data_IF_343289546896
#
_entry.id   IF_343289546896
#
_cell.length_a   1.000
_cell.length_b   1.000
_cell.length_c   1.000
_cell.angle_alpha   90.00
_cell.angle_beta   90.00
_cell.angle_gamma   90.00
#
_symmetry.space_group_name_H-M   'P 1'
#
loop_
_entity.id
_entity.type
_entity.pdbx_description
1 polymer ?
#
# COMPACT_ATOMS: atom_id res chain seq x y z
N UNK A 1 -2.00 -25.63 15.41
CA UNK A 1 -2.20 -24.71 16.61
C UNK A 1 -1.04 -24.53 17.48
N UNK A 2 -1.45 -23.25 18.30
CA UNK A 2 0.31 -22.91 19.26
C UNK A 2 -1.03 -23.33 20.27
N UNK A 3 0.47 -23.62 21.51
CA UNK A 3 -0.54 -23.34 22.78
C UNK A 3 -1.42 -22.73 23.33
N UNK A 4 -1.45 -21.31 23.17
CA UNK A 4 -2.05 -19.82 23.32
C UNK A 4 -3.52 -20.14 22.91
N UNK A 5 -3.68 -20.67 21.17
CA UNK A 5 -4.70 -20.56 20.80
C UNK A 5 -5.43 -22.21 21.10
N UNK A 6 -4.84 -23.33 21.65
CA UNK A 6 -5.66 -24.38 22.50
C UNK A 6 -5.84 -23.51 23.57
N UNK A 7 -5.53 -22.93 24.60
CA UNK A 7 -5.79 -22.50 25.84
C UNK A 7 -6.81 -21.52 25.40
N UNK A 8 -7.06 -20.80 24.14
CA UNK A 8 -8.18 -19.95 24.46
C UNK A 8 -9.41 -20.66 23.85
N UNK A 9 -9.14 -21.92 23.20
CA UNK A 9 -10.41 -22.98 22.34
C UNK A 9 -11.11 -23.60 23.60
N UNK A 10 -10.31 -24.37 24.73
CA UNK A 10 -10.65 -24.63 26.04
C UNK A 10 -11.46 -23.68 26.92
N UNK A 11 -11.45 -22.45 26.46
CA UNK A 11 -11.29 -20.94 27.77
C UNK A 11 -11.24 -21.43 29.01
N UNK A 12 -9.70 -22.44 29.01
CA UNK A 12 -8.93 -21.86 30.01
C UNK A 12 -9.38 -20.77 31.27
N UNK A 13 -9.32 -20.78 32.50
CA UNK A 13 -9.22 -19.86 33.19
C UNK A 13 -7.75 -19.72 33.66
N UNK A 14 -6.93 -18.79 33.40
CA UNK A 14 -5.53 -18.56 33.21
C UNK A 14 -5.17 -17.90 34.76
N UNK A 15 -6.58 -18.02 35.66
CA UNK A 15 -6.17 -17.80 37.25
C UNK A 15 -6.20 -19.21 37.97
N UNK A 16 -6.50 -20.45 37.16
CA UNK A 16 -6.10 -21.91 37.89
C UNK A 16 -4.90 -22.04 37.15
N UNK A 17 -4.13 -21.71 36.71
CA UNK A 17 -2.63 -22.54 36.20
C UNK A 17 -2.27 -23.13 37.66
N UNK A 18 -1.31 -24.02 37.24
CA UNK A 18 -0.75 -25.01 38.81
C UNK A 18 -1.69 -24.97 39.68
N UNK A 19 -3.08 -24.81 39.68
CA UNK A 19 -3.92 -25.50 40.54
C UNK A 19 -4.74 -26.66 39.77
N UNK A 20 -4.48 -27.07 38.64
CA UNK A 20 -5.47 -27.73 37.63
C UNK A 20 -5.39 -29.31 38.63
N UNK A 21 -6.24 -30.21 38.67
CA UNK A 21 -6.50 -31.30 39.46
C UNK A 21 -6.18 -32.46 38.28
N UNK A 22 -6.34 -33.49 38.57
CA UNK A 22 -6.23 -35.01 37.68
C UNK A 22 -7.02 -35.00 36.90
N UNK A 23 -8.25 -34.57 37.52
CA UNK A 23 -9.73 -34.61 36.61
C UNK A 23 -9.82 -33.17 35.56
N UNK A 24 -9.09 -32.53 35.82
CA UNK A 24 -9.19 -31.35 34.68
C UNK A 24 -8.31 -31.71 33.53
N UNK A 25 -7.70 -31.86 33.89
CA UNK A 25 -6.65 -32.80 32.86
C UNK A 25 -7.49 -33.85 32.16
N UNK A 26 -7.84 -34.56 32.70
CA UNK A 26 -8.66 -35.42 31.81
C UNK A 26 -9.79 -35.50 31.05
N UNK A 27 -10.19 -34.14 31.74
CA UNK A 27 -11.84 -33.58 31.55
C UNK A 27 -11.18 -32.44 29.84
N UNK A 28 -9.81 -31.99 29.76
CA UNK A 28 -9.63 -31.31 28.89
C UNK A 28 -9.09 -32.06 27.85
N UNK A 29 -8.29 -33.14 28.24
CA UNK A 29 -7.83 -33.86 27.32
C UNK A 29 -9.12 -34.72 26.52
N UNK A 30 -10.30 -34.91 26.70
CA UNK A 30 -11.03 -35.62 26.27
C UNK A 30 -11.64 -34.22 25.82
N UNK A 31 -11.72 -33.39 25.98
CA UNK A 31 -12.57 -32.35 24.53
C UNK A 31 -11.14 -31.70 23.76
N UNK A 32 -10.40 -32.01 24.07
CA UNK A 32 -9.42 -31.81 22.58
C UNK A 32 -9.26 -32.82 21.86
N UNK A 33 -9.49 -34.15 22.32
CA UNK A 33 -9.86 -35.24 21.23
C UNK A 33 -11.33 -35.15 20.35
N UNK A 34 -12.22 -34.74 20.95
CA UNK A 34 -13.29 -33.69 20.38
C UNK A 34 -13.17 -32.76 19.62
N UNK A 35 -12.27 -31.65 19.73
CA UNK A 35 -11.95 -30.77 18.52
C UNK A 35 -11.33 -30.88 17.74
N UNK A 36 -10.48 -31.78 17.55
CA UNK A 36 -9.79 -32.35 16.68
C UNK A 36 -9.75 -32.75 15.30
N UNK A 37 -11.82 -33.19 15.55
CA UNK A 37 -12.65 -33.48 14.50
C UNK A 37 -12.96 -31.89 13.63
N UNK A 38 -12.85 -31.10 14.32
CA UNK A 38 -13.11 -29.50 13.73
C UNK A 38 -11.97 -28.57 13.45
N UNK A 39 -10.65 -28.89 13.99
CA UNK A 39 -9.65 -28.26 14.02
C UNK A 39 -8.53 -29.08 13.50
N UNK A 40 -8.21 -29.14 11.86
CA UNK A 40 -7.17 -29.98 11.51
C UNK A 40 -6.16 -29.74 11.65
N UNK A 41 -5.69 -28.36 12.43
CA UNK A 41 -4.24 -28.14 12.64
C UNK A 41 -3.90 -28.49 14.48
N UNK A 42 -5.17 -28.91 15.07
CA UNK A 42 -4.91 -29.31 16.28
C UNK A 42 -4.45 -30.74 16.39
N UNK A 43 -3.29 -30.98 16.32
CA UNK A 43 -2.17 -32.31 16.77
C UNK A 43 -1.98 -33.20 17.73
N UNK A 44 -2.28 -34.10 17.94
CA UNK A 44 -1.26 -34.56 19.16
C UNK A 44 -0.03 -33.86 19.95
N UNK A 45 1.06 -33.67 18.37
CA UNK A 45 1.98 -33.16 19.49
C UNK A 45 1.42 -31.54 20.31
N UNK A 46 1.06 -31.21 19.39
CA UNK A 46 0.23 -29.67 19.72
C UNK A 46 -0.50 -29.84 21.26
N UNK A 47 -1.27 -30.93 21.62
CA UNK A 47 -2.14 -30.93 22.75
C UNK A 47 -0.81 -31.94 23.72
N UNK A 48 0.08 -32.57 23.19
CA UNK A 48 1.73 -33.17 24.31
C UNK A 48 2.07 -31.44 24.50
N UNK A 49 1.97 -30.53 23.87
CA UNK A 49 3.10 -29.38 24.19
C UNK A 49 2.35 -28.43 25.43
N UNK A 50 1.32 -28.20 25.06
CA UNK A 50 0.27 -27.50 25.67
C UNK A 50 -0.20 -28.35 27.14
N UNK A 51 -0.07 -29.74 27.04
CA UNK A 51 -0.58 -29.96 28.82
C UNK A 51 1.35 -30.16 29.62
N UNK A 52 2.50 -30.12 28.73
CA UNK A 52 3.60 -30.22 28.79
C UNK A 52 3.95 -28.58 29.53
N UNK A 53 3.37 -27.48 28.76
CA UNK A 53 3.49 -26.53 29.06
C UNK A 53 2.71 -25.85 30.64
N UNK A 54 1.72 -26.25 30.69
CA UNK A 54 0.39 -26.20 31.50
C UNK A 54 1.15 -26.75 32.85
N UNK A 55 1.53 -27.81 32.94
CA UNK A 55 2.10 -28.90 33.89
C UNK A 55 3.73 -28.32 34.47
N UNK A 56 4.20 -28.14 33.46
CA UNK A 56 5.55 -27.49 33.95
C UNK A 56 5.96 -26.52 33.92
N UNK A 57 5.15 -25.19 33.09
CA UNK A 57 5.53 -23.90 32.92
C UNK A 57 4.37 -23.44 32.99
N UNK A 58 3.63 -23.57 33.91
CA UNK A 58 2.11 -23.05 34.89
C UNK A 58 2.37 -21.27 35.01
N UNK A 59 3.28 -21.35 35.35
CA UNK A 59 3.61 -18.86 35.74
C UNK A 59 4.10 -18.37 34.55
N UNK A 60 5.28 -19.04 33.85
CA UNK A 60 5.42 -18.31 32.86
C UNK A 60 4.19 -18.50 31.72
N UNK A 61 3.49 -19.56 31.29
CA UNK A 61 2.32 -19.77 30.58
C UNK A 61 1.50 -18.65 30.63
N UNK A 62 0.88 -18.59 32.50
CA UNK A 62 0.08 -17.82 32.50
C UNK A 62 0.60 -16.11 32.87
N UNK A 63 2.03 -15.93 32.67
CA UNK A 63 2.22 -14.78 32.23
C UNK A 63 2.02 -13.86 30.65
N UNK A 64 2.11 -14.88 29.54
CA UNK A 64 1.90 -14.82 28.79
C UNK A 64 0.70 -14.65 28.29
N UNK A 65 -0.36 -15.71 28.60
CA UNK A 65 -1.67 -14.88 28.70
C UNK A 65 -2.19 -13.97 28.92
N UNK A 66 -1.11 -13.30 29.94
CA UNK A 66 -1.66 -12.10 30.54
C UNK A 66 -1.41 -11.43 30.16
N UNK A 67 -0.33 -10.93 29.03
CA UNK A 67 0.12 -10.43 28.31
C UNK A 67 -0.49 -10.06 27.08
N UNK A 68 -0.93 -8.45 26.87
CA UNK A 68 -1.85 -8.01 25.92
C UNK A 68 -1.38 -8.60 24.52
N UNK A 69 0.16 -8.05 24.45
CA UNK A 69 0.81 -7.60 22.91
C UNK A 69 1.15 -9.25 22.76
N UNK A 70 1.76 -9.98 23.44
CA UNK A 70 1.77 -11.95 23.28
C UNK A 70 0.52 -12.83 22.96
N UNK A 71 -0.79 -12.32 24.02
CA UNK A 71 -1.84 -13.22 23.64
C UNK A 71 -2.16 -12.45 22.61
N UNK A 72 -2.78 -11.45 22.15
CA UNK A 72 -2.86 -11.24 20.78
C UNK A 72 -2.44 -11.79 19.81
N UNK A 73 -0.92 -11.71 20.02
CA UNK A 73 0.08 -12.27 18.69
C UNK A 73 -0.31 -13.52 18.67
N UNK A 74 -0.24 -14.50 19.39
CA UNK A 74 -0.19 -15.74 19.46
C UNK A 74 -1.74 -16.56 19.15
N UNK A 75 -3.00 -15.94 20.03
CA UNK A 75 -4.28 -16.26 20.04
C UNK A 75 -4.84 -15.52 17.92
N UNK A 76 -4.07 -14.59 17.64
CA UNK A 76 -4.64 -14.04 16.68
C UNK A 76 -6.00 -13.42 16.94
N UNK A 77 -5.83 -12.47 17.99
CA UNK A 77 -6.89 -11.59 18.22
C UNK A 77 -6.97 -10.73 18.33
N UNK A 78 -7.31 -9.39 18.79
CA UNK A 78 -7.25 -7.89 19.27
C UNK A 78 -7.76 -6.99 19.78
N UNK A 79 -8.12 -7.84 21.02
CA UNK A 79 -8.45 -7.56 22.29
C UNK A 79 -8.00 -6.35 23.16
N UNK A 80 -8.76 -5.41 23.35
CA UNK A 80 -8.53 -4.17 24.23
C UNK A 80 -7.79 -4.49 25.46
N UNK A 81 -7.00 -3.27 25.92
CA UNK A 81 -6.58 -3.08 27.17
C UNK A 81 -6.96 -4.05 28.83
N UNK A 82 -8.58 -3.30 28.08
CA UNK A 82 -9.41 -3.20 29.10
C UNK A 82 -9.40 -4.78 29.66
N UNK A 83 -9.44 -5.61 28.53
CA UNK A 83 -9.17 -7.43 28.93
C UNK A 83 -8.48 -7.79 29.59
N UNK A 84 -7.10 -7.22 30.48
CA UNK A 84 -6.12 -7.91 30.06
C UNK A 84 -5.60 -7.05 32.06
N UNK A 85 -5.16 -7.66 32.82
CA UNK A 85 -4.70 -7.11 34.45
C UNK A 85 -3.74 -6.16 34.35
N UNK A 86 -4.40 -5.03 34.70
CA UNK A 86 -3.41 -3.68 34.76
C UNK A 86 -1.86 -3.96 35.19
N UNK A 87 -1.56 -4.85 35.90
CA UNK A 87 0.31 -5.08 36.13
C UNK A 87 0.22 -6.65 36.90
N UNK A 88 0.47 -7.68 35.80
CA UNK A 88 0.84 -8.84 36.64
C UNK A 88 2.12 -8.66 37.30
N UNK A 89 2.91 -8.34 38.53
CA UNK A 89 3.76 -8.21 38.98
C UNK A 89 4.95 -9.33 38.11
N UNK A 90 5.72 -8.77 37.31
CA UNK A 90 6.75 -10.25 36.61
C UNK A 90 7.53 -10.50 37.62
N UNK A 91 7.63 -11.96 37.83
CA UNK A 91 8.57 -12.91 39.20
C UNK A 91 9.66 -13.13 38.27
N UNK A 92 9.49 -13.41 37.02
CA UNK A 92 10.81 -14.26 36.50
C UNK A 92 10.76 -13.85 34.56
N UNK A 93 11.14 -12.70 34.43
CA UNK A 93 11.12 -12.15 32.89
C UNK A 93 12.19 -13.40 31.99
N UNK A 94 12.96 -14.42 32.64
CA UNK A 94 14.21 -14.95 32.23
C UNK A 94 13.43 -16.40 31.93
N UNK A 95 12.48 -16.82 33.23
CA UNK A 95 11.62 -17.93 32.95
C UNK A 95 10.17 -17.79 31.37
N UNK A 96 10.16 -16.47 31.92
CA UNK A 96 9.19 -16.25 30.41
C UNK A 96 9.77 -16.62 29.04
N UNK A 97 10.79 -15.43 28.84
CA UNK A 97 11.81 -15.69 27.79
C UNK A 97 11.97 -17.05 27.39
N UNK A 98 12.16 -18.26 28.26
CA UNK A 98 12.76 -19.41 27.94
C UNK A 98 11.38 -20.51 27.97
N UNK A 99 10.13 -20.11 28.14
CA UNK A 99 9.04 -20.76 27.89
C UNK A 99 8.66 -20.34 26.32
N UNK A 100 8.72 -19.07 25.80
CA UNK A 100 8.20 -18.66 24.62
C UNK A 100 9.68 -19.41 24.21
N UNK A 101 10.72 -19.24 24.04
CA UNK A 101 12.03 -19.77 23.01
C UNK A 101 11.44 -21.44 23.04
N UNK A 102 11.14 -22.26 23.99
CA UNK A 102 10.60 -23.79 24.22
C UNK A 102 9.26 -24.05 23.37
N UNK A 103 8.37 -23.51 23.28
CA UNK A 103 7.09 -23.34 22.51
C UNK A 103 6.10 -22.85 21.70
N UNK A 104 6.90 -21.38 21.51
CA UNK A 104 6.24 -20.51 20.44
C UNK A 104 6.79 -19.91 19.37
N UNK A 105 8.48 -20.31 19.68
CA UNK A 105 9.34 -19.37 18.97
C UNK A 105 9.51 -19.75 17.33
N UNK A 106 8.81 -20.78 16.96
CA UNK A 106 8.31 -21.55 15.64
C UNK A 106 7.49 -20.71 14.57
N UNK A 107 6.36 -19.62 15.27
CA UNK A 107 5.43 -19.14 14.61
C UNK A 107 6.15 -17.62 14.90
N UNK A 108 6.53 -17.09 16.33
CA UNK A 108 7.87 -15.70 16.13
C UNK A 108 8.73 -15.23 14.94
N UNK A 109 9.48 -16.63 14.93
CA UNK A 109 10.73 -16.37 14.33
C UNK A 109 10.17 -15.96 12.75
N UNK A 110 9.40 -16.88 11.90
CA UNK A 110 9.23 -16.66 10.59
C UNK A 110 8.79 -15.19 10.39
N UNK A 111 7.25 -14.70 11.80
CA UNK A 111 6.98 -13.30 11.45
C UNK A 111 8.01 -12.45 11.57
N UNK A 112 8.37 -12.55 12.19
CA UNK A 112 9.30 -11.36 12.72
C UNK A 112 10.07 -11.25 11.85
N UNK A 113 10.93 -11.86 11.15
CA UNK A 113 11.70 -11.84 9.61
C UNK A 113 10.43 -11.57 8.34
N UNK A 114 9.93 -12.56 8.26
CA UNK A 114 8.60 -11.75 7.53
C UNK A 114 8.50 -10.11 7.22
N UNK A 115 7.57 -9.63 8.17
CA UNK A 115 7.97 -8.54 8.31
C UNK A 115 8.57 -7.24 8.12
N UNK A 116 9.43 -7.65 8.88
CA UNK A 116 10.86 -6.69 8.50
C UNK A 116 11.39 -6.63 7.53
N UNK A 117 11.10 -7.35 6.77
CA UNK A 117 11.94 -7.81 5.52
C UNK A 117 10.88 -6.82 4.40
N UNK A 118 9.60 -7.12 4.61
CA UNK A 118 8.74 -6.79 3.68
C UNK A 118 8.05 -5.11 4.13
N UNK A 119 9.09 -4.70 4.98
CA UNK A 119 8.81 -3.23 5.96
C UNK A 119 7.45 -3.11 6.35
N UNK A 120 6.68 -4.13 6.78
CA UNK A 120 5.53 -3.87 7.57
C UNK A 120 5.51 -3.68 8.86
N UNK A 121 5.63 -2.49 9.23
CA UNK A 121 5.63 -2.48 11.15
C UNK A 121 4.48 -2.42 11.57
N UNK A 122 3.57 -2.26 11.09
CA UNK A 122 2.02 -2.28 12.09
C UNK A 122 2.10 -3.67 13.04
N UNK A 123 1.73 -4.70 12.73
CA UNK A 123 1.85 -6.10 13.27
C UNK A 123 3.15 -5.86 14.28
N UNK A 124 4.20 -5.61 14.04
CA UNK A 124 5.50 -6.01 14.59
C UNK A 124 5.65 -4.73 15.82
N UNK A 125 4.91 -3.66 15.56
CA UNK A 125 4.66 -2.36 16.22
C UNK A 125 4.13 -2.99 18.03
N UNK A 126 3.41 -3.82 17.60
CA UNK A 126 1.92 -4.22 18.99
C UNK A 126 3.50 -5.18 19.52
N UNK A 127 3.91 -6.62 19.13
CA UNK A 127 4.88 -7.37 19.73
C UNK A 127 5.85 -6.20 20.18
N UNK A 128 6.32 -5.59 19.86
CA UNK A 128 7.67 -5.07 20.42
C UNK A 128 7.04 -4.71 21.85
N UNK A 129 6.06 -3.86 22.52
CA UNK A 129 5.52 -3.60 23.53
C UNK A 129 5.93 -4.68 24.65
N UNK A 130 5.79 -5.93 23.79
CA UNK A 130 6.65 -6.92 24.81
C UNK A 130 7.96 -7.21 24.84
N UNK A 131 8.54 -6.40 24.41
CA UNK A 131 10.48 -6.96 24.09
C UNK A 131 11.05 -7.71 25.39
N UNK A 132 10.70 -7.14 26.58
CA UNK A 132 10.93 -7.63 27.64
C UNK A 132 10.89 -9.05 27.66
N UNK A 133 9.37 -9.85 27.26
CA UNK A 133 9.32 -10.93 27.33
C UNK A 133 10.20 -12.15 26.06
N UNK A 134 10.53 -11.33 25.14
CA UNK A 134 10.98 -11.97 23.72
C UNK A 134 12.57 -12.78 24.33
N UNK A 135 12.93 -14.00 23.72
CA UNK A 135 13.68 -14.28 23.96
C UNK A 135 15.01 -13.88 22.99
N UNK A 136 16.49 -13.72 23.65
CA UNK A 136 17.13 -12.61 23.33
C UNK A 136 17.70 -12.59 22.41
N UNK A 137 17.97 -13.86 21.64
CA UNK A 137 18.22 -14.24 20.39
C UNK A 137 17.73 -13.38 19.17
N UNK A 138 15.77 -13.33 19.40
CA UNK A 138 14.30 -12.28 19.05
C UNK A 138 14.98 -11.40 18.98
N UNK A 139 14.97 -10.53 20.49
CA UNK A 139 15.06 -9.47 21.01
C UNK A 139 16.23 -8.74 20.03
N UNK A 140 17.33 -9.34 20.31
CA UNK A 140 18.56 -8.71 19.77
C UNK A 140 18.76 -9.01 18.22
N UNK A 141 17.59 -9.55 17.15
CA UNK A 141 17.49 -9.78 15.65
C UNK A 141 16.79 -8.74 15.33
N UNK A 142 15.85 -8.20 16.23
CA UNK A 142 14.67 -6.95 15.94
C UNK A 142 15.81 -5.91 16.14
N UNK A 143 16.62 -5.68 17.06
CA UNK A 143 17.16 -4.79 17.44
C UNK A 143 18.70 -4.55 16.16
N UNK A 144 19.11 -5.27 15.43
CA UNK A 144 20.04 -5.53 14.62
C UNK A 144 19.31 -4.82 13.42
N UNK A 145 17.95 -5.21 13.00
CA UNK A 145 17.35 -4.91 12.45
C UNK A 145 16.65 -3.37 12.44
N UNK A 146 16.18 -3.20 13.55
CA UNK A 146 15.90 -1.42 13.19
C UNK A 146 17.08 -0.76 13.45
N UNK A 147 18.32 -1.00 13.81
CA UNK A 147 19.70 -0.32 13.77
C UNK A 147 19.97 -0.38 12.21
N UNK A 148 19.84 -1.72 11.27
CA UNK A 148 20.10 -1.78 9.64
C UNK A 148 19.13 -0.39 8.99
N UNK A 149 17.82 -0.64 9.38
CA UNK A 149 17.31 0.09 8.73
C UNK A 149 17.24 1.76 8.85
N UNK A 150 17.53 1.91 10.35
CA UNK A 150 18.14 3.73 10.63
C UNK A 150 19.14 3.26 9.62
N UNK A 151 20.27 3.17 9.98
CA UNK A 151 21.39 3.21 9.05
C UNK A 151 21.31 3.13 7.21
N UNK A 152 20.70 2.29 6.79
CA UNK A 152 20.29 2.38 5.60
C UNK A 152 19.46 3.75 5.36
N UNK A 153 18.59 3.87 6.12
CA UNK A 153 17.77 5.43 5.91
C UNK A 153 18.57 6.46 5.79
N UNK A 154 19.64 6.66 6.67
CA UNK A 154 20.69 7.59 7.06
C UNK A 154 21.72 7.80 6.14
N UNK A 155 22.36 6.53 5.17
CA UNK A 155 22.96 6.70 4.49
C UNK A 155 22.37 6.99 2.98
N UNK A 156 21.11 6.48 2.91
CA UNK A 156 20.51 6.84 1.22
C UNK A 156 19.64 8.19 1.34
N UNK A 157 19.63 8.76 2.74
CA UNK A 157 19.26 10.54 2.43
C UNK A 157 20.27 11.64 2.89
N UNK A 158 21.54 11.00 2.79
CA UNK A 158 22.57 11.94 2.47
C UNK A 158 22.95 12.07 0.95
N UNK A 159 23.57 13.07 0.85
CA UNK A 159 23.90 13.72 -0.74
C UNK A 159 25.60 12.32 -1.14
N UNK A 160 25.68 12.19 -2.10
CA UNK A 160 24.77 11.74 -3.13
C UNK A 160 23.79 10.89 -3.08
N UNK A 161 22.28 11.41 -2.88
CA UNK A 161 20.99 10.41 -2.60
C UNK A 161 21.09 9.24 -3.37
N UNK A 162 20.86 8.04 -2.23
CA UNK A 162 20.56 6.55 -2.61
C UNK A 162 19.06 6.37 -3.09
N UNK A 163 18.61 5.11 -3.55
CA UNK A 163 17.74 4.71 -3.96
C UNK A 163 16.74 5.15 -3.05
N UNK A 164 15.47 6.34 -2.98
CA UNK A 164 14.86 6.78 -2.09
C UNK A 164 13.43 4.90 -1.69
N UNK A 165 13.32 4.15 -2.80
CA UNK A 165 12.08 2.88 -2.52
C UNK A 165 12.53 2.25 -1.73
N UNK A 166 13.55 2.03 -0.97
CA UNK A 166 14.28 0.81 0.01
C UNK A 166 14.01 1.50 1.60
N UNK A 167 13.84 2.83 1.53
CA UNK A 167 13.36 3.24 3.08
C UNK A 167 11.79 4.28 3.04
N UNK A 168 11.07 3.70 1.95
CA UNK A 168 9.85 4.45 2.29
C UNK A 168 9.12 4.24 3.33
N UNK A 169 9.94 2.87 4.63
CA UNK A 169 8.94 2.74 5.75
C UNK A 169 9.11 4.00 6.55
N UNK A 170 9.96 5.12 6.45
CA UNK A 170 10.22 5.97 7.30
C UNK A 170 9.30 7.04 7.54
N UNK A 171 7.95 7.18 6.06
CA UNK A 171 6.70 7.42 5.80
C UNK A 171 5.60 7.17 6.92
N UNK A 172 5.89 5.84 7.56
CA UNK A 172 4.80 4.99 7.99
C UNK A 172 5.44 5.49 9.87
N UNK A 173 4.14 5.98 10.06
CA UNK A 173 3.76 6.17 11.76
C UNK A 173 4.33 4.64 12.38
N UNK A 174 3.92 3.49 12.39
CA UNK A 174 4.48 2.43 12.53
C UNK A 174 5.65 1.99 12.94
N UNK A 175 6.44 2.48 11.87
CA UNK A 175 8.00 2.14 12.43
C UNK A 175 8.48 2.74 13.13
N UNK A 176 8.07 4.52 13.83
CA UNK A 176 8.85 5.17 14.83
C UNK A 176 8.13 4.67 16.26
N UNK A 177 6.75 3.77 15.79
CA UNK A 177 6.15 3.24 17.16
C UNK A 177 6.46 2.22 17.71
N UNK A 178 7.32 1.39 16.48
CA UNK A 178 8.18 -0.12 16.56
C UNK A 178 9.38 0.73 17.37
N UNK A 179 10.23 1.68 16.53
CA UNK A 179 11.19 2.25 17.57
C UNK A 179 10.90 2.47 19.19
N UNK A 180 9.88 2.60 19.14
CA UNK A 180 9.53 3.16 20.64
C UNK A 180 9.82 2.22 21.60
N UNK A 181 9.01 0.74 21.37
CA UNK A 181 9.32 -0.39 22.09
C UNK A 181 10.98 -0.91 22.30
N UNK A 182 12.09 -0.34 21.33
CA UNK A 182 13.28 -0.46 21.65
C UNK A 182 14.53 0.33 21.79
N UNK A 183 13.90 1.18 22.65
CA UNK A 183 14.61 2.95 22.87
C UNK A 183 15.86 2.37 24.03
N UNK A 184 16.76 2.72 23.39
CA UNK A 184 18.15 2.79 23.98
C UNK A 184 18.82 3.83 23.53
N UNK A 185 19.68 4.53 24.35
CA UNK A 185 20.97 5.19 24.27
C UNK A 185 21.24 5.07 22.69
N UNK A 186 21.90 3.88 22.41
CA UNK A 186 22.65 3.96 20.93
C UNK A 186 21.00 3.64 19.32
N UNK A 187 20.29 3.66 19.50
CA UNK A 187 18.84 4.01 18.49
C UNK A 187 18.77 5.25 19.06
N UNK A 188 18.88 5.90 20.01
CA UNK A 188 18.41 7.68 19.97
C UNK A 188 19.70 8.36 19.27
N UNK A 189 20.71 8.22 19.32
CA UNK A 189 21.62 8.96 18.63
C UNK A 189 21.68 8.49 17.23
N UNK A 190 21.30 7.36 16.24
CA UNK A 190 20.77 6.90 14.92
C UNK A 190 19.97 7.76 14.98
N UNK A 191 18.52 7.96 15.68
CA UNK A 191 17.30 9.03 15.15
C UNK A 191 17.76 10.49 15.54
N UNK A 192 18.55 10.68 16.12
CA UNK A 192 19.07 12.14 16.08
C UNK A 192 19.65 12.24 15.12
N UNK A 193 20.85 11.30 14.35
CA UNK A 193 21.20 11.71 12.69
C UNK A 193 20.01 11.51 11.96
N UNK A 194 19.61 11.03 11.90
CA UNK A 194 18.14 10.63 10.92
C UNK A 194 17.55 12.00 10.83
N UNK A 195 17.40 12.30 11.55
CA UNK A 195 16.37 13.41 12.07
C UNK A 195 17.00 14.87 11.75
N UNK A 196 18.19 14.41 12.10
CA UNK A 196 19.57 16.11 11.23
C UNK A 196 19.18 15.94 9.73
N UNK A 197 19.35 14.49 9.39
CA UNK A 197 19.70 14.58 7.96
C UNK A 197 18.07 14.93 7.03
N UNK A 198 16.94 14.16 7.42
CA UNK A 198 15.98 14.89 7.36
C UNK A 198 15.76 16.02 7.28
N UNK A 199 15.81 16.75 8.25
CA UNK A 199 15.74 18.25 8.36
C UNK A 199 16.84 18.84 7.02
N UNK A 200 17.91 18.45 6.97
CA UNK A 200 18.60 19.30 5.95
C UNK A 200 18.18 18.87 4.36
N UNK A 201 17.79 17.46 4.61
CA UNK A 201 17.06 17.36 3.12
C UNK A 201 15.58 18.23 2.60
N UNK A 202 14.97 18.78 3.90
CA UNK A 202 13.33 19.64 3.93
C UNK A 202 14.34 20.83 3.33
N UNK A 203 15.69 21.73 4.30
CA UNK A 203 15.92 22.65 4.31
C UNK A 203 16.71 23.14 2.84
N UNK A 204 16.89 21.76 2.07
CA UNK A 204 17.72 21.90 0.64
C UNK A 204 16.49 22.01 -0.25
N UNK A 205 15.30 21.02 -0.01
CA UNK A 205 13.99 21.06 -0.68
C UNK A 205 13.03 21.58 0.05
N UNK A 206 12.54 22.05 0.30
CA UNK A 206 11.24 23.20 1.25
C UNK A 206 10.09 21.80 0.46
N UNK A 207 9.89 21.57 -0.01
CA UNK A 207 8.86 21.04 -1.40
C UNK A 207 8.65 19.19 -1.15
N UNK A 208 9.96 19.04 -0.97
CA UNK A 208 10.31 17.80 -0.90
C UNK A 208 9.03 16.62 0.55
N UNK A 209 8.29 16.26 -0.21
CA UNK A 209 7.37 14.86 0.03
C UNK A 209 7.91 14.24 1.03
N UNK A 210 8.77 13.47 0.63
CA UNK A 210 9.14 12.31 1.33
C UNK A 210 9.59 12.84 2.86
N UNK A 211 10.49 14.28 2.77
CA UNK A 211 10.87 14.89 4.14
C UNK A 211 9.36 15.33 5.00
N UNK A 212 8.82 15.66 4.60
CA UNK A 212 7.50 16.33 5.17
C UNK A 212 6.78 15.40 5.91
N UNK A 213 6.43 14.23 5.05
CA UNK A 213 5.61 12.68 5.76
C UNK A 213 6.40 12.05 6.49
N UNK A 214 7.80 11.86 6.50
CA UNK A 214 9.07 11.38 7.55
C UNK A 214 8.34 12.25 8.92
N UNK A 215 8.71 13.24 8.52
CA UNK A 215 8.22 14.34 10.08
C UNK A 215 7.23 14.03 10.40
N UNK A 216 5.97 13.93 9.65
CA UNK A 216 4.71 13.60 10.17
C UNK A 216 4.62 12.20 11.08
N UNK A 217 5.47 11.17 10.27
CA UNK A 217 5.53 9.95 11.29
C UNK A 217 6.53 10.11 11.76
N UNK A 218 7.61 10.74 12.09
CA UNK A 218 8.18 10.71 13.58
C UNK A 218 7.50 11.10 14.37
N UNK A 219 6.50 11.93 14.54
CA UNK A 219 5.49 12.63 15.49
C UNK A 219 5.42 11.60 16.55
N UNK A 220 5.35 10.35 15.90
CA UNK A 220 5.29 9.29 16.95
C UNK A 220 5.99 8.33 17.48
N UNK A 221 7.21 8.64 17.46
CA UNK A 221 8.52 8.90 18.29
C UNK A 221 8.73 9.41 19.33
N UNK A 222 9.00 8.60 20.80
CA UNK A 222 8.93 9.00 22.12
C UNK A 222 10.59 9.35 22.56
N UNK A 223 11.02 10.07 21.97
CA UNK A 223 12.59 10.45 22.04
C UNK A 223 12.75 10.41 23.79
N UNK A 224 14.05 9.83 23.92
CA UNK A 224 14.80 9.80 25.69
C UNK A 224 15.40 11.42 25.72
N UNK A 225 16.00 12.14 24.16
CA UNK A 225 16.04 13.57 25.11
C UNK A 225 15.15 14.25 24.81
N UNK A 226 14.94 15.00 25.78
CA UNK A 226 14.13 16.44 25.93
C UNK A 226 14.23 16.91 24.70
N UNK A 227 15.57 17.70 24.06
CA UNK A 227 15.76 18.46 22.98
C UNK A 227 15.13 18.22 21.53
N UNK A 228 15.66 16.68 21.44
CA UNK A 228 15.18 15.94 20.30
C UNK A 228 13.81 15.67 20.19
N UNK A 229 12.88 15.38 21.51
CA UNK A 229 12.05 15.95 21.66
C UNK A 229 11.01 16.95 21.28
N UNK A 230 11.43 17.80 21.95
CA UNK A 230 11.20 19.42 21.16
C UNK A 230 10.88 19.67 19.68
N UNK A 231 12.38 19.09 19.46
CA UNK A 231 12.61 19.62 18.30
C UNK A 231 11.49 18.27 17.07
N UNK A 232 11.35 17.68 17.34
CA UNK A 232 10.32 16.80 16.86
C UNK A 232 8.54 17.19 17.13
N UNK A 233 8.67 17.92 17.99
CA UNK A 233 7.48 18.88 18.44
C UNK A 233 7.27 20.03 17.88
N UNK A 234 8.60 20.94 17.77
CA UNK A 234 8.45 21.81 17.04
C UNK A 234 8.12 22.16 15.57
N UNK A 235 8.20 20.99 14.76
CA UNK A 235 7.94 20.43 13.37
C UNK A 235 6.63 20.29 13.28
N UNK A 236 6.03 20.49 14.70
CA UNK A 236 4.74 19.88 14.38
C UNK A 236 3.66 20.82 13.97
N UNK A 237 3.96 22.02 14.09
CA UNK A 237 3.36 23.56 14.09
C UNK A 237 3.66 23.97 12.65
N UNK A 238 5.24 23.96 12.48
CA UNK A 238 5.25 24.27 11.01
C UNK A 238 5.23 23.51 9.61
N UNK A 239 4.94 22.00 9.82
CA UNK A 239 5.03 21.28 8.83
C UNK A 239 2.95 21.06 8.96
N UNK A 240 2.17 20.90 9.92
CA UNK A 240 1.32 21.45 9.72
C UNK A 240 0.54 22.78 9.03
N UNK A 241 1.46 23.53 9.82
CA UNK A 241 0.64 24.88 8.80
C UNK A 241 0.70 24.92 7.23
N UNK A 242 1.99 24.05 6.72
CA UNK A 242 1.76 23.72 5.34
C UNK A 242 1.21 22.57 4.58
N UNK A 243 1.01 21.51 5.60
CA UNK A 243 0.18 20.47 4.94
C UNK A 243 -1.31 20.83 5.60
N UNK A 244 -2.08 21.45 4.63
CA UNK A 244 -3.01 21.32 4.46
C UNK A 244 -3.12 20.09 3.52
N UNK A 245 -3.94 18.86 4.25
CA UNK A 245 -4.51 18.28 3.24
C UNK A 245 -5.13 18.74 2.55
N UNK A 246 -5.25 17.83 1.02
CA UNK A 246 -6.00 18.30 -0.13
C UNK A 246 -7.47 18.37 0.32
N UNK A 247 -8.20 19.34 1.29
CA UNK A 247 -9.57 20.19 1.46
C UNK A 247 -9.77 20.79 -0.01
N UNK A 248 -10.82 20.00 -0.50
CA UNK A 248 -10.79 20.71 -1.79
C UNK A 248 -11.78 21.80 -0.84
N UNK A 249 -11.11 23.16 -1.25
CA UNK A 249 -11.83 24.46 -0.83
C UNK A 249 -13.05 24.21 -1.41
N UNK A 250 -14.18 23.55 -1.05
CA UNK A 250 -15.82 23.72 -1.24
C UNK A 250 -15.97 25.20 -0.46
N UNK A 251 -16.14 26.06 -1.26
CA UNK A 251 -16.67 27.11 -1.65
C UNK A 251 -18.30 26.73 -1.30
N UNK A 252 -18.60 27.09 0.07
CA UNK A 252 -20.12 27.08 0.53
C UNK A 252 -20.45 27.66 -0.62
N UNK A 253 -20.90 26.84 -1.63
CA UNK A 253 -21.81 27.17 -2.61
C UNK A 253 -23.64 27.32 -1.85
N UNK A 254 -23.67 28.06 -1.06
CA UNK A 254 -24.68 27.89 -0.22
C UNK A 254 -26.35 28.63 -0.65
N UNK A 255 -26.03 28.83 -2.26
CA UNK A 255 -27.07 29.09 -3.20
C UNK A 255 -26.92 27.60 -3.89
N UNK A 256 -26.49 27.15 -3.88
CA UNK A 256 -26.90 25.52 -4.62
C UNK A 256 -27.57 25.00 -4.03
N UNK A 257 -27.53 24.79 -2.90
CA UNK A 257 -28.92 24.50 -1.60
C UNK A 257 -30.12 25.04 -2.09
N UNK A 258 -30.34 26.51 -1.99
CA UNK A 258 -31.09 27.53 -2.90
C UNK A 258 -31.74 26.64 -3.51
N UNK A 259 -30.66 26.20 -5.03
CA UNK A 259 -31.62 25.81 -5.99
C UNK A 259 -32.23 24.56 -5.99
N UNK A 260 -31.64 23.65 -5.23
CA UNK A 260 -32.18 22.38 -5.02
C UNK A 260 -33.26 22.27 -4.34
N UNK A 261 -33.23 23.53 -3.57
CA UNK A 261 -34.52 23.61 -2.36
C UNK A 261 -35.52 24.61 -3.45
N UNK A 262 -35.62 25.46 -4.00
CA UNK A 262 -36.30 25.33 -5.50
C UNK A 262 -36.89 24.24 -5.93
N UNK A 263 -35.85 23.59 -6.84
CA UNK A 263 -36.02 22.21 -7.58
C UNK A 263 -37.21 20.96 -6.79
N UNK A 264 -36.78 21.25 -5.77
CA UNK A 264 -37.45 20.67 -4.40
C UNK A 264 -39.23 20.67 -4.29
N UNK A 265 -39.40 22.01 -4.37
CA UNK A 265 -40.46 22.82 -4.25
C UNK A 265 -41.23 22.56 -5.36
N UNK A 266 -40.77 23.09 -6.23
CA UNK A 266 -40.96 22.60 -7.71
C UNK A 266 -41.74 21.16 -7.97
N UNK A 267 -40.93 20.47 -7.51
CA UNK A 267 -41.40 18.86 -7.74
C UNK A 267 -42.81 18.40 -6.91
N UNK A 268 -42.72 19.28 -5.19
CA UNK A 268 -43.51 18.84 -4.56
C UNK A 268 -44.68 19.55 -5.01
N UNK A 269 -45.02 20.53 -5.50
CA UNK A 269 -45.90 21.97 -6.27
C UNK A 269 -46.23 20.79 -7.21
N UNK A 270 -45.47 20.16 -7.98
CA UNK A 270 -46.03 18.92 -9.36
C UNK A 270 -46.66 18.14 -8.82
N UNK A 271 -45.75 17.23 -7.89
CA UNK A 271 -46.69 16.14 -7.36
C UNK A 271 -47.88 16.38 -6.59
N UNK A 272 -48.44 17.45 -5.44
CA UNK A 272 -49.74 17.86 -5.28
C UNK A 272 -50.51 17.89 -6.28
N UNK A 273 -49.95 18.71 -7.47
CA UNK A 273 -50.89 18.81 -8.12
C UNK A 273 -51.81 17.65 -8.74
N UNK A 274 -50.25 16.60 -9.07
CA UNK A 274 -50.97 15.55 -9.75
C UNK A 274 -51.69 14.45 -8.62
N UNK A 275 -51.83 14.88 -7.51
CA UNK A 275 -52.26 14.25 -6.57
C UNK A 275 -53.74 14.67 -5.43
N UNK A 276 -53.79 16.00 -6.29
CA UNK A 276 -55.37 16.92 -6.31
C UNK A 276 -55.99 16.30 -7.38
N UNK A 277 -55.71 15.35 -8.34
CA UNK A 277 -56.52 14.37 -9.57
C UNK A 277 -56.61 13.55 -9.11
N UNK A 278 -56.30 12.46 -8.65
CA UNK A 278 -56.05 11.10 -8.28
C UNK A 278 -56.85 10.27 -6.91
N UNK A 279 -57.87 11.71 -6.48
CA UNK A 279 -58.32 11.18 -5.54
C UNK A 279 -60.38 10.81 -5.65
N UNK A 280 -60.27 9.95 -6.32
CA UNK A 280 -61.93 9.50 -6.78
C UNK A 280 -61.83 7.91 -6.88
N UNK A 281 -61.49 7.19 -6.05
CA UNK A 281 -62.73 5.86 -6.32
C UNK A 281 -62.12 4.74 -5.27
N UNK A 282 -63.02 4.74 -4.02
CA UNK A 282 -63.25 3.66 -3.41
C UNK A 282 -62.45 2.02 -3.88
N UNK A 283 -62.00 1.94 -2.35
CA UNK A 283 -62.17 0.52 -1.69
C UNK A 283 -61.80 -0.63 -1.81
N UNK A 284 -61.04 -1.24 -0.93
CA UNK A 284 -61.61 -2.71 -0.10
C UNK A 284 -60.81 -3.75 -0.41
N UNK A 285 -60.22 -4.50 0.99
CA UNK A 285 -59.98 -5.89 1.41
C UNK A 285 -58.51 -6.46 1.25
N UNK A 286 -58.14 -7.41 1.85
CA UNK A 286 -57.61 -8.75 1.78
C UNK A 286 -56.65 -9.39 1.14
N UNK A 287 -55.54 -9.73 2.44
CA UNK A 287 -54.72 -11.07 2.62
C UNK A 287 -54.21 -11.39 1.68
N UNK A 288 -52.77 -12.10 2.37
CA UNK A 288 -51.57 -13.64 2.67
C UNK A 288 -51.09 -13.93 1.36
N UNK A 289 -49.89 -14.32 1.14
CA UNK A 289 -49.11 -15.30 0.92
C UNK A 289 -48.62 -15.36 -0.25
N UNK A 290 -47.10 -15.11 0.00
CA UNK A 290 -46.06 -15.86 -1.13
C UNK A 290 -45.64 -16.27 -2.35
N UNK A 291 -44.91 -16.08 -2.71
CA UNK A 291 -44.17 -16.67 -3.64
C UNK A 291 -42.55 -15.68 -4.34
N UNK A 292 -41.44 -16.77 -4.22
CA UNK A 292 -40.05 -16.04 -5.04
C UNK A 292 -40.23 -15.56 -6.28
N UNK A 293 -38.71 -14.90 -6.63
CA UNK A 293 -37.61 -15.07 -7.34
C UNK A 293 -38.97 -13.81 -8.38
N UNK A 294 -37.48 -12.73 -8.69
CA UNK A 294 -36.84 -12.24 -9.85
C UNK A 294 -35.77 -10.82 -9.58
N UNK A 295 -34.17 -11.01 -8.95
CA UNK A 295 -33.70 -10.28 -9.24
C UNK A 295 -33.30 -9.29 -10.10
N UNK A 296 -33.94 -8.41 -10.55
CA UNK A 296 -34.01 -7.56 -11.72
C UNK A 296 -32.12 -7.42 -11.80
N UNK A 297 -32.20 -7.16 -13.47
CA UNK A 297 -30.32 -6.84 -13.47
C UNK A 297 -29.73 -5.41 -13.11
N UNK A 298 -28.79 -6.06 -12.47
CA UNK A 298 -27.77 -4.72 -11.51
C UNK A 298 -27.59 -3.22 -12.05
N UNK A 299 -28.73 -2.20 -12.26
CA UNK A 299 -28.18 -1.35 -12.67
C UNK A 299 -26.84 -0.53 -11.89
N UNK A 300 -25.72 -0.64 -13.18
CA UNK A 300 -24.57 -0.44 -12.58
C UNK A 300 -24.90 1.35 -12.21
N UNK A 301 -24.51 1.42 -10.78
CA UNK A 301 -24.27 3.07 -10.17
C UNK A 301 -23.88 3.97 -11.05
N UNK A 302 -24.88 4.98 -10.95
CA UNK A 302 -24.36 6.15 -11.97
C UNK A 302 -22.80 6.57 -11.90
N UNK A 303 -22.33 6.17 -10.34
CA UNK A 303 -20.73 6.13 -9.79
C UNK A 303 -20.19 5.53 -10.82
N UNK A 304 -20.42 4.24 -11.58
CA UNK A 304 -19.36 3.64 -12.51
C UNK A 304 -19.49 3.93 -14.07
N UNK A 305 -20.41 4.89 -14.31
CA UNK A 305 -20.78 5.14 -15.72
C UNK A 305 -20.36 6.44 -15.76
N UNK A 306 -20.17 7.36 -15.00
CA UNK A 306 -19.10 8.68 -15.21
C UNK A 306 -17.68 8.45 -15.11
N UNK A 307 -17.41 7.39 -14.29
CA UNK A 307 -16.26 7.48 -14.38
C UNK A 307 -15.15 7.47 -15.67
N UNK A 308 -14.71 8.41 -16.71
CA UNK A 308 -13.77 8.20 -17.61
C UNK A 308 -12.54 8.27 -16.74
N UNK A 309 -11.86 7.43 -16.39
CA UNK A 309 -10.92 6.87 -16.56
C UNK A 309 -9.73 8.00 -16.55
N UNK A 310 -8.80 8.37 -15.83
CA UNK A 310 -8.18 9.80 -16.15
C UNK A 310 -6.70 9.44 -17.47
N UNK A 311 -6.94 8.99 -18.24
CA UNK A 311 -6.09 8.84 -19.53
C UNK A 311 -5.78 9.79 -20.40
N UNK A 312 -6.62 11.10 -20.11
CA UNK A 312 -6.70 12.28 -20.54
C UNK A 312 -5.31 12.91 -20.11
N UNK A 313 -5.59 12.71 -18.60
CA UNK A 313 -4.24 13.44 -17.80
C UNK A 313 -2.78 12.81 -17.87
N UNK A 314 -2.64 11.46 -18.35
CA UNK A 314 -1.57 10.87 -18.84
C UNK A 314 -1.31 11.77 -20.42
N UNK A 315 -1.90 11.63 -21.30
CA UNK A 315 -2.04 11.74 -22.79
C UNK A 315 -1.18 12.85 -22.80
N UNK A 316 -2.15 14.31 -21.93
CA UNK A 316 -1.59 15.64 -21.73
C UNK A 316 -0.51 15.46 -20.81
N UNK A 317 0.11 14.74 -20.11
CA UNK A 317 1.61 14.91 -19.57
C UNK A 317 2.48 14.29 -20.35
N UNK A 318 2.29 13.82 -21.81
CA UNK A 318 3.40 13.64 -22.23
C UNK A 318 3.59 14.04 -23.39
N UNK A 319 1.97 15.42 -23.67
CA UNK A 319 2.15 16.18 -24.76
C UNK A 319 1.94 18.15 -24.58
N UNK A 320 1.54 17.86 -23.47
CA UNK A 320 1.94 19.81 -22.70
C UNK A 320 3.11 19.99 -22.37
N UNK A 321 4.04 19.62 -23.05
CA UNK A 321 5.49 20.27 -22.73
C UNK A 321 5.81 21.91 -23.07
N UNK A 322 5.83 22.45 -21.84
CA UNK A 322 6.05 24.25 -22.25
C UNK A 322 7.24 24.32 -21.44
N UNK A 323 8.25 24.83 -22.44
CA UNK A 323 9.83 24.96 -22.23
C UNK A 323 9.47 26.16 -20.86
N UNK A 324 9.27 27.04 -21.34
CA UNK A 324 8.90 28.19 -20.19
C UNK A 324 8.20 27.95 -18.65
N UNK A 325 7.60 26.75 -18.68
CA UNK A 325 7.55 26.49 -17.15
C UNK A 325 8.13 25.82 -16.89
N UNK A 326 9.64 25.14 -16.95
CA UNK A 326 10.16 24.19 -16.80
C UNK A 326 10.72 24.14 -15.44
N UNK A 327 11.26 24.23 -13.93
CA UNK A 327 11.88 24.64 -13.43
C UNK A 327 13.32 23.79 -13.06
N UNK A 328 13.03 22.46 -13.20
CA UNK A 328 14.72 21.34 -13.45
C UNK A 328 14.35 20.48 -14.23
N UNK A 329 15.25 20.28 -14.79
CA UNK A 329 15.47 18.86 -16.38
C UNK A 329 16.18 18.02 -15.54
N UNK A 330 15.86 16.85 -15.27
CA UNK A 330 17.01 16.02 -15.53
C UNK A 330 17.20 14.81 -16.04
N UNK A 331 18.00 14.60 -17.35
CA UNK A 331 18.24 14.01 -18.55
C UNK A 331 18.16 12.80 -17.80
N UNK A 332 18.19 11.62 -18.86
CA UNK A 332 18.82 10.31 -18.65
C UNK A 332 19.52 9.90 -19.91
N UNK A 333 20.75 9.23 -19.89
CA UNK A 333 21.76 8.94 -20.85
C UNK A 333 22.05 7.59 -20.61
N UNK A 334 21.22 6.62 -20.28
CA UNK A 334 21.54 5.53 -20.17
C UNK A 334 20.05 4.20 -20.72
N UNK A 335 18.78 4.87 -21.05
CA UNK A 335 17.82 3.88 -21.45
C UNK A 335 18.27 3.15 -22.93
N UNK A 336 17.91 1.59 -22.92
CA UNK A 336 17.89 0.74 -23.96
C UNK A 336 16.84 0.42 -24.57
N UNK A 337 17.03 0.40 -26.00
CA UNK A 337 15.35 -0.60 -26.44
C UNK A 337 15.22 -1.58 -26.17
N UNK A 338 13.89 -1.63 -25.49
CA UNK A 338 13.17 -2.73 -25.12
C UNK A 338 12.93 -2.24 -23.53
N UNK A 339 13.22 -1.06 -22.87
CA UNK A 339 13.45 -0.83 -21.36
C UNK A 339 12.05 -0.09 -21.48
N UNK A 340 11.14 -0.08 -19.98
CA UNK A 340 10.03 0.22 -20.23
C UNK A 340 9.84 1.71 -19.18
N UNK A 341 10.03 3.04 -19.69
CA UNK A 341 9.83 3.90 -18.75
C UNK A 341 8.92 4.77 -18.21
N UNK A 342 7.48 3.53 -18.27
CA UNK A 342 6.53 4.30 -17.46
C UNK A 342 5.80 2.99 -16.97
N UNK A 343 6.55 3.11 -15.66
CA UNK A 343 6.49 1.85 -14.69
C UNK A 343 5.15 2.16 -14.01
N UNK A 344 4.21 3.69 -13.82
CA UNK A 344 3.08 3.86 -12.85
C UNK A 344 2.03 3.40 -13.70
N UNK A 345 1.82 3.24 -15.08
CA UNK A 345 0.74 2.63 -15.71
C UNK A 345 0.87 1.34 -16.45
N UNK A 346 2.43 1.34 -16.95
CA UNK A 346 2.50 -0.19 -17.59
C UNK A 346 3.22 -1.09 -16.99
N UNK A 347 3.01 -2.26 -17.39
CA UNK A 347 3.54 -3.27 -16.46
C UNK A 347 5.56 -3.16 -17.71
N UNK A 348 5.90 -3.63 -16.99
CA UNK A 348 7.05 -4.72 -17.50
C UNK A 348 6.30 -5.52 -18.28
N UNK A 349 7.70 -6.09 -19.52
CA UNK A 349 7.37 -7.45 -20.17
C UNK A 349 7.28 -8.41 -19.08
N UNK A 350 5.75 -9.12 -19.84
CA UNK A 350 5.52 -10.50 -18.80
C UNK A 350 6.83 -11.19 -19.17
N UNK A 351 7.04 -11.85 -17.97
CA UNK A 351 8.11 -13.21 -18.32
C UNK A 351 7.00 -14.02 -18.83
N UNK A 352 7.19 -14.53 -20.16
CA UNK A 352 6.28 -15.81 -20.78
C UNK A 352 6.88 -15.41 -22.35
N UNK A 353 7.00 -17.24 -22.82
CA UNK A 353 7.40 -17.34 -24.04
C UNK A 353 5.81 -17.76 -24.90
N UNK A 354 5.25 -16.35 -25.36
CA UNK A 354 4.34 -16.53 -26.40
C UNK A 354 5.06 -16.23 -27.86
N UNK A 355 4.40 -17.84 -28.38
CA UNK A 355 5.21 -17.47 -30.10
C UNK A 355 4.36 -16.59 -31.12
N UNK A 356 4.03 -15.86 -30.26
CA UNK A 356 4.12 -14.59 -31.61
C UNK A 356 4.36 -13.35 -31.39
N UNK A 357 5.87 -12.83 -31.82
CA UNK A 357 6.43 -11.55 -32.01
C UNK A 357 6.52 -11.28 -33.42
N UNK A 358 6.13 -10.03 -32.93
CA UNK A 358 6.18 -8.38 -34.16
C UNK A 358 7.66 -8.31 -34.02
N UNK A 359 8.58 -7.57 -35.09
CA UNK A 359 9.64 -7.04 -34.91
C UNK A 359 8.87 -5.36 -35.34
N UNK A 360 9.14 -4.43 -34.56
CA UNK A 360 8.80 -3.46 -34.76
C UNK A 360 10.34 -2.35 -35.40
N UNK A 361 10.47 -1.62 -36.09
CA UNK A 361 11.60 -0.93 -36.31
C UNK A 361 11.34 0.27 -36.10
N UNK A 362 12.22 1.32 -35.30
CA UNK A 362 12.47 2.87 -35.38
C UNK A 362 12.79 3.05 -36.40
N UNK A 363 12.76 3.27 -37.59
CA UNK A 363 13.31 4.32 -38.99
C UNK A 363 13.37 5.76 -38.96
N UNK A 364 12.71 6.30 -37.66
CA UNK A 364 12.64 7.58 -37.61
C UNK A 364 13.99 8.33 -37.40
N UNK A 365 14.18 9.78 -36.84
CA UNK A 365 15.63 10.38 -36.37
C UNK A 365 14.78 10.70 -34.70
N UNK A 366 14.03 9.87 -34.42
CA UNK A 366 13.23 10.14 -33.30
C UNK A 366 13.55 9.33 -32.80
N UNK A 367 13.92 9.08 -31.18
CA UNK A 367 12.92 8.33 -30.31
C UNK A 367 11.57 8.30 -30.16
N UNK A 368 11.30 6.50 -29.84
CA UNK A 368 10.40 6.34 -29.72
C UNK A 368 9.61 5.62 -28.47
N UNK A 369 8.46 5.58 -27.96
CA UNK A 369 7.79 5.35 -26.92
C UNK A 369 6.27 4.68 -27.69
N UNK A 370 6.42 3.26 -27.72
CA UNK A 370 5.42 2.36 -27.89
C UNK A 370 4.73 2.12 -27.06
N UNK A 371 3.54 2.32 -26.63
CA UNK A 371 2.63 2.10 -25.82
C UNK A 371 1.40 1.13 -26.34
N UNK A 372 1.27 0.46 -25.69
CA UNK A 372 0.59 -1.20 -25.64
C UNK A 372 -0.78 -0.97 -25.00
N UNK A 373 -1.69 -0.94 -25.39
CA UNK A 373 -2.91 -1.07 -24.80
C UNK A 373 -3.99 -2.18 -25.24
N UNK A 374 -4.80 -3.02 -24.19
CA UNK A 374 -5.83 -4.05 -24.58
C UNK A 374 -7.19 -3.24 -25.02
N UNK A 375 -7.50 -3.27 -25.58
CA UNK A 375 -9.33 -2.63 -25.77
C UNK A 375 -9.98 -3.64 -25.39
N UNK A 376 -10.59 -3.33 -23.96
CA UNK A 376 -11.79 -4.00 -23.53
C UNK A 376 -13.25 -3.47 -23.99
N UNK A 377 -14.41 -4.34 -23.89
CA UNK A 377 -15.44 -3.94 -24.22
C UNK A 377 -16.25 -2.31 -24.59
N UNK A 378 -16.31 -2.22 -25.85
CA UNK A 378 -17.01 -0.65 -26.39
C UNK A 378 -15.90 0.22 -26.11
N UNK A 379 -14.43 0.18 -26.56
CA UNK A 379 -13.29 1.37 -26.60
C UNK A 379 -13.12 1.80 -25.10
N UNK A 380 -12.92 0.71 -24.47
CA UNK A 380 -11.80 1.66 -23.13
C UNK A 380 -10.35 0.56 -23.36
N UNK A 381 -9.86 1.41 -23.20
CA UNK A 381 -8.14 1.02 -23.36
C UNK A 381 -7.76 1.20 -22.25
N UNK A 382 -7.12 -0.17 -21.93
CA UNK A 382 -6.10 -0.43 -20.75
C UNK A 382 -4.46 -0.29 -20.67
N UNK A 383 -4.04 0.38 -20.40
CA UNK A 383 -2.48 0.02 -20.44
C UNK A 383 -1.58 -1.25 -20.34
N UNK A 384 -1.20 -1.91 -20.79
CA UNK A 384 -0.47 -3.05 -20.59
C UNK A 384 1.00 -2.79 -20.64
N UNK A 385 2.05 -3.13 -21.75
CA UNK A 385 3.68 -2.59 -21.41
C UNK A 385 3.56 -1.26 -22.02
N UNK A 386 4.82 -0.93 -22.11
CA UNK A 386 5.86 0.26 -22.81
C UNK A 386 6.83 0.15 -22.89
N UNK A 387 7.46 0.03 -24.39
CA UNK A 387 8.61 0.38 -24.59
C UNK A 387 9.40 1.37 -25.41
N UNK A 388 10.85 1.74 -24.57
CA UNK A 388 11.51 2.30 -25.62
C UNK A 388 12.46 2.14 -26.52
N UNK A 389 12.39 2.83 -27.37
CA UNK A 389 12.72 2.23 -28.79
C UNK A 389 13.49 3.29 -29.73
N UNK A 390 14.90 3.23 -29.46
CA UNK A 390 16.13 4.18 -29.71
C UNK A 390 15.55 4.37 -31.69
N UNK A 391 16.02 6.05 -31.98
CA UNK A 391 16.10 6.25 -33.44
C UNK A 391 17.46 4.75 -34.12
N UNK A 392 16.58 4.27 -35.24
CA UNK A 392 17.31 3.12 -36.23
C UNK A 392 17.56 1.91 -35.56
N UNK A 393 16.99 2.05 -34.22
CA UNK A 393 16.58 0.21 -33.98
C UNK A 393 15.48 -0.21 -33.58
N UNK A 394 15.72 -1.76 -33.21
CA UNK A 394 14.24 -2.56 -33.58
C UNK A 394 14.09 -3.03 -32.26
N UNK A 395 13.00 -3.80 -31.88
CA UNK A 395 12.49 -4.37 -30.83
C UNK A 395 11.82 -5.71 -31.36
N UNK A 396 11.26 -6.90 -30.61
CA UNK A 396 10.35 -8.01 -30.94
C UNK A 396 9.32 -7.22 -29.57
N UNK A 397 8.50 -7.35 -30.57
CA UNK A 397 7.34 -7.20 -29.03
C UNK A 397 6.55 -8.53 -29.53
N UNK A 398 6.21 -9.03 -28.04
CA UNK A 398 5.44 -10.33 -27.80
C UNK A 398 3.96 -9.54 -27.80
N UNK A 399 2.87 -10.64 -28.37
CA UNK A 399 1.55 -9.75 -28.06
C UNK A 399 1.17 -11.07 -27.95
N UNK A 400 -0.22 -11.60 -27.02
CA UNK A 400 -1.07 -12.53 -26.77
C UNK A 400 -2.15 -12.40 -27.69
N UNK A 401 -2.78 -13.01 -29.16
CA UNK A 401 -3.14 -12.80 -30.09
C UNK A 401 -4.48 -13.27 -29.73
N UNK A 402 -4.92 -14.35 -28.52
CA UNK A 402 -6.57 -14.70 -28.14
C UNK A 402 -6.92 -13.40 -27.03
N UNK A 403 -6.15 -12.49 -26.48
CA UNK A 403 -6.81 -11.68 -25.32
C UNK A 403 -7.23 -10.55 -26.18
N UNK A 404 -7.86 -10.13 -26.38
CA UNK A 404 -8.76 -8.45 -26.85
C UNK A 404 -8.04 -7.66 -27.74
N UNK A 405 -8.65 -7.36 -28.70
CA UNK A 405 -7.65 -6.48 -30.43
C UNK A 405 -6.75 -5.09 -29.48
N UNK A 406 -5.41 -6.04 -29.53
CA UNK A 406 -4.31 -4.81 -28.88
C UNK A 406 -3.94 -3.46 -30.03
N UNK A 407 -4.05 -2.32 -29.54
CA UNK A 407 -4.00 -1.04 -29.88
C UNK A 407 -2.14 -0.17 -29.46
N UNK A 408 -1.47 0.05 -30.36
CA UNK A 408 -0.67 0.80 -29.83
C UNK A 408 -0.72 2.16 -30.17
N UNK A 409 -0.13 3.29 -28.98
CA UNK A 409 -0.03 4.30 -29.84
C UNK A 409 1.55 4.80 -29.36
N UNK A 410 1.71 5.68 -30.24
CA UNK A 410 3.34 5.64 -30.51
C UNK A 410 3.65 7.54 -30.05
N UNK A 411 4.40 7.66 -29.17
CA UNK A 411 5.11 8.88 -28.78
C UNK A 411 6.42 8.73 -29.33
N UNK A 412 6.56 10.17 -30.13
CA UNK A 412 7.91 10.56 -30.18
C UNK A 412 8.51 11.33 -30.21
N UNK A 413 10.05 11.59 -29.91
CA UNK A 413 10.69 12.80 -29.34
C UNK A 413 11.81 12.62 -29.29
N UNK A 414 13.16 13.37 -28.49
CA UNK A 414 14.68 13.28 -28.38
C UNK A 414 14.54 13.70 -26.74
N UNK A 415 15.66 13.59 -26.42
CA UNK A 415 16.15 13.62 -24.59
C UNK A 415 15.27 13.52 -23.71
N UNK A 416 15.20 12.19 -23.64
CA UNK A 416 14.00 11.65 -22.34
C UNK A 416 14.38 11.94 -21.10
N UNK A 417 13.57 12.89 -20.78
CA UNK A 417 13.99 13.38 -18.86
C UNK A 417 12.72 13.56 -18.57
N UNK A 418 13.07 14.03 -16.92
CA UNK A 418 11.95 14.10 -16.17
C UNK A 418 12.26 15.60 -15.49
N UNK A 419 10.88 16.50 -15.69
CA UNK A 419 11.25 17.77 -15.22
C UNK A 419 9.54 17.91 -14.30
N UNK A 420 9.74 19.30 -13.63
CA UNK A 420 8.97 20.14 -13.01
C UNK A 420 8.08 21.02 -13.75
N UNK A 421 6.97 20.83 -13.62
CA UNK A 421 6.44 22.01 -14.29
C UNK A 421 5.46 23.25 -13.53
N UNK A 422 5.17 24.39 -13.66
CA UNK A 422 4.29 25.04 -12.58
C UNK A 422 2.73 24.30 -12.08
N UNK A 423 2.24 23.38 -13.40
CA UNK A 423 0.63 22.61 -13.58
C UNK A 423 1.00 21.46 -12.62
N UNK A 424 1.64 21.24 -11.76
CA UNK A 424 1.68 20.63 -11.37
C UNK A 424 1.09 18.91 -11.61
N UNK A 425 1.21 18.45 -12.35
CA UNK A 425 0.70 17.33 -13.05
C UNK A 425 2.25 16.59 -13.08
N UNK A 426 2.72 15.79 -12.33
CA UNK A 426 3.55 14.73 -12.22
C UNK A 426 3.41 13.30 -12.34
N UNK A 427 3.61 12.62 -12.88
CA UNK A 427 3.19 11.45 -12.52
C UNK A 427 4.36 10.46 -12.11
N UNK A 428 4.33 9.73 -11.20
CA UNK A 428 5.11 9.64 -9.88
C UNK A 428 5.13 8.53 -9.76
N UNK A 429 6.48 7.67 -10.36
CA UNK A 429 6.46 5.98 -10.01
C UNK A 429 6.45 5.70 -8.29
N UNK A 430 6.73 4.46 -7.95
CA UNK A 430 7.23 4.16 -6.83
C UNK A 430 8.78 4.54 -6.22
N UNK A 431 8.65 5.32 -5.20
CA UNK A 431 10.15 5.81 -5.13
C UNK A 431 10.31 7.42 -5.59
N UNK A 432 9.03 8.11 -5.76
CA UNK A 432 8.97 9.67 -5.87
C UNK A 432 9.88 10.01 -7.16
N UNK A 433 10.20 9.23 -8.30
CA UNK A 433 10.41 9.58 -9.55
C UNK A 433 9.96 9.67 -10.45
N UNK A 434 10.04 10.98 -10.97
CA UNK A 434 8.58 11.58 -12.02
C UNK A 434 9.29 10.84 -13.38
N UNK A 435 8.21 10.16 -13.97
CA UNK A 435 8.12 9.20 -14.78
C UNK A 435 8.93 9.99 -16.10
N UNK A 436 9.48 9.05 -17.33
CA UNK A 436 10.59 10.24 -17.98
C UNK A 436 9.46 10.93 -19.38
N UNK A 437 10.07 11.85 -19.95
CA UNK A 437 9.25 11.89 -21.23
C UNK A 437 9.84 12.83 -21.75
N UNK A 438 10.06 12.85 -23.30
CA UNK A 438 10.84 13.86 -24.01
C UNK A 438 10.74 15.07 -23.83
N UNK A 439 12.41 15.89 -24.07
CA UNK A 439 12.10 16.90 -23.76
C UNK A 439 12.35 17.61 -24.92
N UNK A 440 12.41 16.94 -26.07
CA UNK A 440 12.15 17.72 -27.71
C UNK A 440 11.05 16.57 -28.21
N UNK A 441 10.03 17.37 -28.45
CA UNK A 441 8.85 16.57 -29.06
C UNK A 441 8.81 16.43 -30.82
N UNK A 442 8.75 15.59 -31.43
CA UNK A 442 8.47 15.58 -32.75
C UNK A 442 7.40 16.51 -33.00
N UNK A 443 7.50 17.10 -34.21
CA UNK A 443 6.74 18.04 -34.52
C UNK A 443 4.69 17.11 -34.93
N UNK A 444 4.05 17.63 -34.64
CA UNK A 444 2.97 16.75 -34.41
C UNK A 444 2.85 15.72 -33.37
N UNK A 445 3.55 15.51 -32.36
CA UNK A 445 3.61 14.48 -31.75
C UNK A 445 2.42 14.08 -30.90
N UNK A 446 1.61 15.41 -30.72
CA UNK A 446 -0.01 14.84 -30.00
C UNK A 446 -0.85 14.29 -31.18
N UNK A 447 -0.59 14.33 -31.90
CA UNK A 447 -1.92 14.07 -33.01
C UNK A 447 -1.71 12.75 -33.44
N UNK A 448 0.10 12.56 -33.41
CA UNK A 448 0.41 10.70 -33.34
C UNK A 448 0.16 10.06 -32.24
N UNK A 449 0.35 10.89 -31.19
CA UNK A 449 -0.02 9.58 -29.93
C UNK A 449 -1.69 9.31 -30.06
N UNK A 450 -2.17 10.24 -30.46
CA UNK A 450 -3.60 10.26 -30.11
C UNK A 450 -4.34 8.79 -31.34
N UNK A 451 -3.19 8.31 -32.28
CA UNK A 451 -3.41 7.76 -33.14
C UNK A 451 -3.61 6.24 -32.83
N UNK A 452 -4.34 5.61 -33.02
CA UNK A 452 -4.00 4.02 -32.78
C UNK A 452 -4.04 3.27 -34.11
N UNK A 453 -2.58 2.30 -33.86
CA UNK A 453 -2.27 1.54 -34.77
C UNK A 453 -2.83 -0.25 -34.37
N UNK A 454 -2.26 -1.13 -35.36
CA UNK A 454 -2.95 -2.43 -35.33
C UNK A 454 -1.55 -3.09 -36.19
N UNK A 455 -0.74 -3.78 -35.37
CA UNK A 455 0.74 -4.39 -36.10
C UNK A 455 -0.11 -6.04 -36.05
N UNK A 456 0.26 -6.12 -37.61
CA UNK A 456 -0.61 -8.09 -37.79
C UNK A 456 0.96 -8.78 -37.97
N UNK A 457 1.88 -7.70 -38.60
CA UNK A 457 2.90 -8.17 -39.01
C UNK A 457 3.94 -7.31 -38.63
N UNK A 458 5.42 -7.56 -38.94
CA UNK A 458 6.38 -7.08 -38.96
C UNK A 458 6.42 -5.42 -39.80
N UNK A 459 6.77 -4.65 -38.66
CA UNK A 459 6.28 -2.76 -39.41
C UNK A 459 7.46 -2.18 -39.11
N UNK A 460 7.86 -1.39 -39.94
CA UNK A 460 8.67 -0.54 -40.15
C UNK A 460 8.13 1.37 -39.52
N UNK A 461 8.34 1.45 -38.77
CA UNK A 461 8.18 2.83 -38.58
C UNK A 461 8.88 3.71 -38.89
N UNK A 462 8.17 4.97 -39.67
CA UNK A 462 9.11 6.38 -39.88
C UNK A 462 8.74 7.47 -39.79
N UNK A 463 9.07 8.74 -39.57
CA UNK A 463 8.70 10.07 -39.70
C UNK A 463 8.73 10.69 -40.70
N UNK A 464 7.77 10.91 -41.57
CA UNK A 464 7.99 12.06 -42.75
C UNK A 464 6.72 12.77 -42.77
N UNK A 465 7.16 13.80 -43.45
CA UNK A 465 6.23 14.70 -43.69
C UNK A 465 4.83 15.24 -42.87
N UNK A 466 5.63 15.01 -41.31
CA UNK A 466 4.95 15.95 -40.26
C UNK A 466 4.03 14.94 -40.18
N UNK A 467 3.94 13.21 -40.19
CA UNK A 467 3.70 12.03 -39.87
C UNK A 467 4.29 11.33 -39.37
N UNK A 468 3.98 10.06 -38.42
CA UNK A 468 3.69 8.56 -38.66
C UNK A 468 3.49 7.58 -40.00
N UNK A 469 4.93 7.14 -40.71
CA UNK A 469 4.35 6.23 -41.83
C UNK A 469 4.67 4.48 -41.96
N UNK A 470 3.91 3.78 -41.84
CA UNK A 470 3.99 2.36 -42.02
C UNK A 470 4.39 1.95 -42.75
N UNK A 471 5.53 1.27 -43.10
CA UNK A 471 6.54 0.59 -44.25
C UNK A 471 6.37 -1.04 -44.13
#
# INVERSE_FOLDING_TARGET
MNIIQIATLLSVDVTQFGSLTKADFTEMESRLEQEKLNHSNLTDHSIAQFFKALKKHAQPFQAVMNNRALFNFFAQKNYSKKQFPTAVEVQDTTAIKAFIQTFLIEELNPFVLDKIQANEFQEIALLVEAHEFLPDEMANLIYFFAKEKLDLANRTLKPPFGDFSKILYVKDAHFFIFLNGLKNEELEEKIKLFFTTVMNMYMADKTSELAKQTFTAMKNYDALDDQLSKNIGTLKESAEINYKPFAVNRKKYYWIYAVVGLFILIRVSLFISDISEMNNQYDDYENYDDYETESEPRKLDRYYTDMKFKIDSFRTFLVDYNQDQIKRLTKISDIKTGQNPFETFYENQPTGESGNNIRIQNSSDYDMLLLENAVLYDSIKIPRTAHYIKAGDFLYVNFNSEEAKTIFNVYLGKKLATFQTESNHLFVRGGSVVEYRFSELAPRAKAILAEDHIFENDVKLNYKNGGLIED
#
